data_IF_433697129165
#
_entry.id   IF_433697129165
#
_cell.length_a   1.000
_cell.length_b   1.000
_cell.length_c   1.000
_cell.angle_alpha   90.00
_cell.angle_beta   90.00
_cell.angle_gamma   90.00
#
_symmetry.space_group_name_H-M   'P 1'
#
loop_
_entity.id
_entity.type
_entity.pdbx_description
1 polymer ?
#
# COMPACT_ATOMS: atom_id res chain seq x y z
N UNK A 1 -31.92 -14.17 54.25
CA UNK A 1 -31.99 -15.54 54.25
C UNK A 1 -31.72 -16.00 53.17
N UNK A 2 -30.66 -16.67 52.70
CA UNK A 2 -30.27 -18.06 52.24
C UNK A 2 -30.58 -18.08 50.65
N UNK A 3 -29.90 -18.33 49.56
CA UNK A 3 -28.62 -19.05 49.30
C UNK A 3 -28.21 -20.55 49.60
N UNK A 4 -27.98 -21.02 48.27
CA UNK A 4 -26.80 -22.45 48.48
C UNK A 4 -27.09 -23.05 47.30
N UNK A 5 -25.93 -22.71 46.28
CA UNK A 5 -24.89 -23.45 45.63
C UNK A 5 -25.48 -24.58 45.29
N UNK A 6 -24.63 -25.21 44.50
CA UNK A 6 -22.96 -25.44 43.74
C UNK A 6 -22.80 -25.44 42.27
N UNK A 7 -21.57 -24.93 42.03
CA UNK A 7 -20.31 -24.94 42.06
C UNK A 7 -19.49 -26.06 40.91
N UNK A 8 -18.55 -25.56 40.87
CA UNK A 8 -17.30 -26.07 40.27
C UNK A 8 -16.88 -25.81 38.74
N UNK A 9 -15.37 -25.15 38.39
CA UNK A 9 -14.52 -25.03 39.02
C UNK A 9 -13.05 -25.06 38.40
N UNK A 10 -12.53 -23.75 38.07
CA UNK A 10 -11.23 -23.01 37.69
C UNK A 10 -10.11 -23.97 37.73
N UNK A 11 -9.26 -24.00 36.89
CA UNK A 11 -7.63 -24.25 37.03
C UNK A 11 -6.86 -23.21 35.77
N UNK A 12 -6.59 -22.43 36.72
CA UNK A 12 -5.24 -21.15 36.54
C UNK A 12 -3.86 -22.42 36.78
N UNK A 13 -3.01 -22.78 35.91
CA UNK A 13 -1.68 -23.34 36.56
C UNK A 13 -0.26 -21.81 36.22
N UNK A 14 -0.13 -21.79 37.18
CA UNK A 14 1.48 -20.50 37.43
C UNK A 14 2.50 -21.67 37.30
N UNK A 15 3.42 -21.45 36.28
CA UNK A 15 4.48 -22.21 36.75
C UNK A 15 6.14 -21.82 37.15
N UNK A 16 6.43 -21.95 38.41
CA UNK A 16 7.49 -21.11 39.50
C UNK A 16 8.74 -21.84 38.93
N UNK A 17 9.49 -21.61 38.77
CA UNK A 17 11.28 -21.71 38.97
C UNK A 17 11.80 -22.42 39.70
N UNK A 18 12.66 -23.53 39.74
CA UNK A 18 13.94 -23.86 40.14
C UNK A 18 13.92 -24.97 40.95
N UNK A 19 14.62 -25.75 40.32
CA UNK A 19 15.86 -26.97 40.86
C UNK A 19 17.25 -27.13 39.79
N UNK A 20 18.49 -26.85 40.27
CA UNK A 20 19.71 -27.43 39.53
C UNK A 20 19.70 -28.94 40.37
N UNK A 21 20.40 -29.64 39.85
CA UNK A 21 20.66 -30.73 40.04
C UNK A 21 21.68 -31.62 38.94
N UNK A 22 22.86 -31.34 38.88
CA UNK A 22 24.11 -32.49 38.43
C UNK A 22 24.35 -34.19 38.70
N UNK A 23 24.51 -34.71 37.37
CA UNK A 23 25.18 -35.50 37.47
C UNK A 23 25.18 -37.02 36.42
N UNK A 24 26.40 -37.31 35.66
CA UNK A 24 27.40 -38.20 35.31
C UNK A 24 26.87 -39.21 34.21
N UNK A 25 27.66 -38.98 33.21
CA UNK A 25 27.94 -39.63 32.02
C UNK A 25 27.78 -41.24 32.53
N UNK A 26 27.22 -42.23 32.00
CA UNK A 26 27.99 -43.98 31.54
C UNK A 26 26.85 -44.42 30.48
N UNK A 27 28.04 -44.52 29.97
CA UNK A 27 28.10 -45.25 28.20
C UNK A 27 28.68 -46.96 28.57
N UNK A 28 26.51 -47.31 27.89
CA UNK A 28 27.13 -48.72 27.38
C UNK A 28 26.19 -48.71 26.18
N UNK A 29 26.17 -49.76 24.82
CA UNK A 29 25.95 -49.52 23.48
C UNK A 29 24.27 -50.95 23.96
N UNK A 30 23.35 -50.10 23.06
CA UNK A 30 22.00 -51.25 22.69
C UNK A 30 22.29 -51.48 21.40
N UNK A 31 22.53 -53.14 21.11
CA UNK A 31 22.76 -53.58 19.82
C UNK A 31 22.05 -53.32 18.99
N UNK A 32 22.40 -52.63 17.82
CA UNK A 32 21.29 -52.91 16.73
C UNK A 32 21.00 -53.82 16.43
N UNK A 33 19.47 -54.32 16.33
CA UNK A 33 19.01 -55.70 15.77
C UNK A 33 18.56 -54.92 14.17
N UNK A 34 19.64 -55.50 12.90
CA UNK A 34 19.07 -55.44 11.77
C UNK A 34 17.78 -55.92 11.27
N UNK A 35 16.57 -55.15 11.37
CA UNK A 35 15.31 -55.07 10.55
C UNK A 35 15.60 -54.68 9.49
N UNK A 36 15.41 -55.90 8.59
CA UNK A 36 15.67 -55.77 7.21
C UNK A 36 14.57 -54.36 6.65
N UNK A 37 15.23 -53.53 5.75
CA UNK A 37 13.73 -53.29 4.13
C UNK A 37 12.97 -52.64 5.11
N UNK A 38 12.96 -51.22 5.61
CA UNK A 38 12.09 -50.49 4.97
C UNK A 38 12.49 -49.60 3.88
N UNK A 39 11.78 -49.80 3.22
CA UNK A 39 12.38 -49.00 1.64
C UNK A 39 11.74 -47.79 2.39
N UNK A 40 13.04 -46.52 1.98
CA UNK A 40 13.07 -45.08 2.27
C UNK A 40 12.80 -44.67 0.91
N UNK A 41 11.79 -44.94 0.40
CA UNK A 41 10.90 -43.49 -0.46
C UNK A 41 11.88 -42.29 -0.33
N UNK A 42 12.99 -42.05 -1.12
CA UNK A 42 13.23 -40.40 -1.23
C UNK A 42 12.14 -40.20 -1.41
N UNK A 43 11.91 -39.08 0.10
CA UNK A 43 10.99 -37.82 -0.27
C UNK A 43 12.16 -36.85 -1.31
N UNK A 44 11.76 -36.98 -3.03
CA UNK A 44 11.72 -36.48 -3.88
C UNK A 44 11.54 -35.12 -3.12
N UNK A 45 12.09 -34.15 -2.45
CA UNK A 45 11.42 -32.60 -2.59
C UNK A 45 11.91 -32.23 -4.02
N UNK A 46 10.27 -32.28 -4.32
CA UNK A 46 10.81 -31.08 -5.72
C UNK A 46 11.52 -30.28 -5.75
N UNK A 47 13.03 -30.02 -6.39
CA UNK A 47 13.86 -28.93 -6.60
C UNK A 47 12.86 -27.96 -7.26
N UNK A 48 11.99 -27.10 -6.78
CA UNK A 48 11.59 -26.10 -7.33
C UNK A 48 12.77 -25.02 -7.26
N UNK A 49 12.95 -24.53 -8.68
CA UNK A 49 14.21 -23.59 -9.07
C UNK A 49 13.32 -22.31 -8.77
N UNK A 50 14.39 -21.76 -7.88
CA UNK A 50 13.97 -20.34 -7.58
C UNK A 50 14.58 -19.69 -8.35
N UNK A 51 13.31 -18.76 -9.05
CA UNK A 51 13.44 -17.70 -9.68
C UNK A 51 12.93 -16.38 -8.81
N UNK A 52 13.51 -15.56 -8.78
CA UNK A 52 13.63 -14.32 -7.62
C UNK A 52 12.46 -13.43 -8.27
N UNK A 53 12.36 -13.54 -9.32
CA UNK A 53 11.32 -12.38 -10.26
C UNK A 53 10.12 -12.82 -10.16
N UNK A 54 9.81 -14.55 -10.04
CA UNK A 54 8.23 -14.57 -9.84
C UNK A 54 7.73 -13.77 -8.22
N UNK A 55 6.32 -13.12 -8.71
CA UNK A 55 5.63 -12.65 -7.79
C UNK A 55 4.97 -13.59 -6.39
N UNK A 56 5.64 -13.44 -5.38
CA UNK A 56 5.16 -13.71 -3.82
C UNK A 56 3.94 -13.57 -3.43
N UNK A 57 3.71 -12.21 -3.40
CA UNK A 57 2.95 -11.68 -2.55
C UNK A 57 2.43 -10.30 -3.83
N UNK A 58 1.37 -9.86 -3.45
CA UNK A 58 0.82 -8.05 -4.00
C UNK A 58 0.33 -7.74 -2.72
N UNK A 59 0.69 -6.21 -3.00
CA UNK A 59 -0.21 -5.58 -1.92
C UNK A 59 -0.25 -3.54 -2.52
N UNK A 60 -1.08 -3.54 -1.73
CA UNK A 60 -1.47 -1.79 -1.92
C UNK A 60 -0.84 -0.81 -0.51
N UNK A 61 -0.30 0.30 -0.95
CA UNK A 61 -0.21 1.02 -0.18
C UNK A 61 -1.68 1.86 -0.09
N UNK A 62 -1.30 2.47 1.72
CA UNK A 62 -2.49 3.44 1.98
C UNK A 62 -1.62 4.88 1.28
N UNK A 63 -2.30 5.70 0.17
CA UNK A 63 -2.21 6.87 -0.46
C UNK A 63 -2.20 7.89 1.30
N UNK A 64 -2.80 7.89 2.21
CA UNK A 64 -2.28 8.98 2.85
C UNK A 64 -1.44 9.48 3.62
N UNK A 65 -0.16 8.28 3.64
CA UNK A 65 0.85 7.66 4.26
C UNK A 65 1.65 8.95 4.22
N UNK A 66 2.24 9.78 3.48
CA UNK A 66 2.62 10.88 3.24
C UNK A 66 2.19 12.34 3.69
N UNK A 67 1.08 12.43 3.85
CA UNK A 67 0.28 13.06 4.60
C UNK A 67 0.39 13.00 6.31
N UNK A 68 0.20 11.93 6.66
CA UNK A 68 0.52 11.30 7.81
C UNK A 68 1.96 12.06 8.30
N UNK A 69 3.15 11.45 7.57
CA UNK A 69 4.60 11.53 7.84
C UNK A 69 4.76 13.29 8.46
N UNK A 70 3.83 14.21 7.11
CA UNK A 70 4.29 15.24 7.17
C UNK A 70 3.97 15.69 8.41
N UNK A 71 2.71 15.64 8.82
CA UNK A 71 2.18 16.69 10.10
C UNK A 71 2.72 16.89 11.54
N UNK A 72 3.61 16.08 11.82
CA UNK A 72 4.90 16.38 12.58
C UNK A 72 5.99 17.01 12.54
N UNK A 73 6.48 17.02 10.98
CA UNK A 73 7.68 18.03 10.17
C UNK A 73 6.43 19.38 10.14
N UNK A 74 5.14 19.86 10.28
CA UNK A 74 4.23 20.91 9.78
C UNK A 74 4.20 21.33 11.50
N UNK A 75 4.31 20.63 11.87
CA UNK A 75 4.19 20.91 13.36
C UNK A 75 5.41 22.07 14.09
N UNK A 76 6.90 21.44 13.64
CA UNK A 76 7.61 21.61 14.04
C UNK A 76 7.76 23.27 13.20
N UNK A 77 7.70 22.86 12.12
CA UNK A 77 8.04 24.04 11.17
C UNK A 77 7.27 25.49 11.71
N UNK A 78 6.36 25.11 12.18
CA UNK A 78 4.80 25.98 12.87
C UNK A 78 5.68 26.75 14.16
N UNK A 79 5.78 25.79 15.03
CA UNK A 79 6.95 26.08 16.06
C UNK A 79 8.16 27.11 16.20
N UNK A 80 8.77 26.96 15.07
CA UNK A 80 10.29 27.71 15.10
C UNK A 80 9.51 28.96 14.45
N UNK A 81 8.38 29.18 13.22
CA UNK A 81 8.04 30.22 12.76
C UNK A 81 7.67 31.45 12.93
N UNK A 82 6.60 30.91 14.09
CA UNK A 82 5.44 31.69 14.71
C UNK A 82 6.00 33.33 15.43
N UNK A 83 7.25 33.48 14.95
CA UNK A 83 7.73 34.73 16.02
C UNK A 83 8.43 35.10 14.27
N UNK A 84 8.42 34.90 13.31
CA UNK A 84 9.23 34.96 12.25
C UNK A 84 8.24 35.51 10.99
N UNK A 85 7.39 34.79 10.85
CA UNK A 85 6.03 34.42 9.72
C UNK A 85 4.67 34.82 9.98
N UNK A 86 3.70 35.28 8.93
CA UNK A 86 2.39 35.26 9.92
C UNK A 86 2.09 34.06 9.42
N UNK A 87 1.09 33.76 10.50
CA UNK A 87 0.54 31.89 9.93
C UNK A 87 0.33 31.67 8.35
N UNK A 88 0.01 32.79 7.30
CA UNK A 88 -0.56 32.56 6.33
C UNK A 88 0.85 31.86 5.85
N UNK A 89 2.02 32.29 6.12
CA UNK A 89 3.00 32.22 5.49
C UNK A 89 3.81 31.07 5.90
N UNK A 90 3.24 30.65 6.95
CA UNK A 90 3.85 29.47 7.70
C UNK A 90 2.72 28.15 6.74
N UNK A 91 1.18 28.47 6.48
CA UNK A 91 0.48 26.94 5.76
C UNK A 91 1.45 27.32 4.56
N UNK A 92 1.80 28.19 3.73
CA UNK A 92 2.35 28.22 2.65
C UNK A 92 3.75 27.38 2.42
N UNK A 93 4.46 27.39 3.48
CA UNK A 93 5.61 26.62 3.24
C UNK A 93 5.22 25.33 3.73
N UNK A 94 4.32 25.11 4.51
CA UNK A 94 3.66 23.64 5.03
C UNK A 94 3.16 22.88 3.65
N UNK A 95 3.05 23.82 3.13
CA UNK A 95 1.91 23.02 2.02
C UNK A 95 3.11 22.44 0.89
N UNK A 96 3.81 23.33 0.53
CA UNK A 96 5.33 23.29 0.05
C UNK A 96 5.66 21.87 0.10
N UNK A 97 5.99 21.85 1.54
CA UNK A 97 6.51 21.02 2.45
C UNK A 97 5.89 19.42 1.76
N UNK A 98 4.76 19.83 2.21
CA UNK A 98 3.80 18.35 1.77
C UNK A 98 3.72 18.23 0.34
N UNK A 99 3.82 18.83 -0.73
CA UNK A 99 4.42 19.03 -1.83
C UNK A 99 5.58 17.81 -2.49
N UNK A 100 6.62 18.75 -1.58
CA UNK A 100 7.90 18.09 -2.03
C UNK A 100 7.71 16.21 -1.22
N UNK A 101 7.13 15.88 -0.11
CA UNK A 101 7.15 14.82 0.61
C UNK A 101 6.64 14.13 -0.47
N UNK A 102 5.46 14.42 -0.94
CA UNK A 102 4.67 13.53 -2.15
C UNK A 102 5.66 12.90 -3.44
N UNK A 103 5.98 14.54 -3.51
CA UNK A 103 7.21 14.12 -5.12
C UNK A 103 8.09 12.95 -4.70
N UNK A 104 8.44 12.89 -3.28
CA UNK A 104 9.44 12.22 -3.09
C UNK A 104 9.45 11.10 -2.66
N UNK A 105 7.73 10.69 -2.33
CA UNK A 105 7.40 8.91 -2.07
C UNK A 105 6.86 8.64 -3.46
N UNK A 106 6.80 9.60 -4.78
CA UNK A 106 6.85 9.75 -6.00
C UNK A 106 8.13 8.97 -6.59
N UNK A 107 9.19 9.46 -5.78
CA UNK A 107 10.51 9.10 -6.83
C UNK A 107 11.02 7.97 -5.86
N UNK A 108 10.58 7.16 -4.51
CA UNK A 108 11.15 6.49 -3.98
C UNK A 108 10.03 4.85 -4.98
N UNK A 109 8.27 5.12 -5.02
CA UNK A 109 8.02 4.13 -5.29
C UNK A 109 8.39 3.75 -6.93
N UNK A 110 8.47 5.17 -7.69
CA UNK A 110 9.19 5.00 -9.32
C UNK A 110 10.44 4.27 -9.48
N UNK A 111 11.75 4.62 -8.11
CA UNK A 111 12.65 3.61 -8.56
C UNK A 111 12.56 2.19 -7.88
N UNK A 112 11.73 1.63 -7.73
CA UNK A 112 11.65 -0.20 -7.27
C UNK A 112 11.18 -0.50 -8.48
N UNK A 113 10.48 0.02 -9.50
CA UNK A 113 10.05 -0.07 -11.16
C UNK A 113 10.82 -0.51 -12.13
N UNK A 114 10.57 -1.56 -12.55
CA UNK A 114 11.70 -1.64 -13.93
C UNK A 114 10.73 -1.76 -15.19
N UNK A 115 11.41 -1.17 -16.06
CA UNK A 115 10.37 -0.79 -17.39
C UNK A 115 10.94 -1.07 -18.16
N UNK A 116 10.54 -2.54 -19.12
CA UNK A 116 11.17 -2.73 -20.18
C UNK A 116 11.65 -1.89 -21.46
N UNK A 117 10.08 -1.40 -21.44
CA UNK A 117 10.15 -0.24 -22.54
C UNK A 117 8.83 0.95 -21.47
N UNK A 118 9.46 2.30 -21.86
CA UNK A 118 8.11 3.40 -21.46
C UNK A 118 7.75 4.22 -22.72
N UNK A 119 6.43 4.01 -22.20
CA UNK A 119 5.25 4.66 -22.79
C UNK A 119 5.73 5.81 -22.91
N UNK A 120 4.91 7.10 -23.76
CA UNK A 120 5.53 8.52 -23.56
C UNK A 120 5.07 9.25 -22.28
N UNK A 121 3.83 8.64 -21.73
CA UNK A 121 3.44 8.97 -20.68
C UNK A 121 4.55 8.48 -19.14
N UNK A 122 4.71 7.21 -19.20
CA UNK A 122 5.46 6.84 -18.40
C UNK A 122 7.17 7.53 -18.86
N UNK A 123 7.38 8.14 -20.04
CA UNK A 123 8.72 8.81 -19.88
C UNK A 123 8.48 10.31 -19.28
N UNK A 124 7.34 10.94 -19.31
CA UNK A 124 7.21 12.09 -18.71
C UNK A 124 6.81 11.72 -16.89
N UNK A 125 6.80 10.50 -16.88
CA UNK A 125 6.66 10.47 -15.25
C UNK A 125 8.36 10.16 -14.92
N UNK A 126 9.10 9.69 -15.41
CA UNK A 126 10.48 9.02 -15.20
C UNK A 126 11.28 10.94 -15.32
N UNK A 127 11.11 12.18 -15.91
CA UNK A 127 11.09 13.15 -15.71
C UNK A 127 11.17 13.68 -14.58
N UNK A 128 10.43 13.41 -13.96
CA UNK A 128 10.08 14.13 -12.77
C UNK A 128 10.46 12.93 -11.35
N UNK A 129 11.43 11.79 -12.15
CA UNK A 129 11.81 11.08 -11.09
C UNK A 129 13.12 11.58 -10.68
N UNK A 130 13.45 12.39 -11.49
CA UNK A 130 14.43 12.96 -11.90
C UNK A 130 15.04 14.28 -11.29
N UNK A 131 13.89 14.94 -11.29
CA UNK A 131 14.18 16.31 -10.04
C UNK A 131 14.73 16.17 -8.80
N UNK A 132 15.31 16.91 -8.57
CA UNK A 132 16.54 17.31 -7.12
C UNK A 132 15.68 17.33 -5.81
N UNK A 133 14.71 17.19 -5.56
CA UNK A 133 13.51 16.99 -4.22
C UNK A 133 14.46 17.04 -3.20
N UNK A 134 14.33 17.98 -1.96
CA UNK A 134 15.08 17.80 -1.03
C UNK A 134 13.68 17.48 -0.26
N UNK A 135 13.93 16.55 1.05
CA UNK A 135 12.64 16.79 1.95
C UNK A 135 13.74 16.00 3.85
N UNK A 136 13.05 16.62 4.84
CA UNK A 136 13.57 16.26 6.44
C UNK A 136 14.16 14.91 5.83
N UNK A 137 15.58 14.63 6.53
CA UNK A 137 16.42 13.33 6.90
C UNK A 137 15.67 12.83 7.34
N UNK A 138 14.67 12.50 7.99
CA UNK A 138 13.58 11.44 9.01
C UNK A 138 12.47 11.08 8.39
N UNK A 139 12.16 12.02 7.45
CA UNK A 139 11.01 11.32 6.22
C UNK A 139 11.85 10.93 5.07
N UNK A 140 12.87 11.39 4.42
CA UNK A 140 13.77 10.43 3.64
C UNK A 140 14.13 8.56 3.97
N UNK A 141 14.16 8.72 5.18
CA UNK A 141 14.66 7.35 5.68
C UNK A 141 13.19 6.38 6.16
N UNK A 142 12.08 7.27 6.38
CA UNK A 142 10.97 6.03 6.11
C UNK A 142 10.25 6.00 4.93
N UNK A 143 10.70 6.96 4.06
CA UNK A 143 10.00 6.98 2.53
C UNK A 143 11.35 5.97 2.35
N UNK A 144 12.21 6.00 2.07
CA UNK A 144 13.35 4.58 1.81
C UNK A 144 12.96 3.48 1.33
N UNK A 145 11.44 3.10 2.61
CA UNK A 145 11.54 1.41 3.08
C UNK A 145 10.40 1.02 2.25
N UNK A 146 9.43 2.32 0.86
CA UNK A 146 8.35 2.04 0.03
C UNK A 146 9.06 1.41 -1.17
N UNK A 147 8.34 0.48 -1.82
CA UNK A 147 8.08 0.06 -3.36
C UNK A 147 8.41 -1.70 -3.44
N UNK A 148 8.26 -2.32 -4.44
CA UNK A 148 8.43 -3.70 -4.65
C UNK A 148 9.76 -3.98 -3.86
N UNK A 149 9.16 -5.32 -2.88
CA UNK A 149 10.04 -5.76 -2.10
C UNK A 149 10.98 -7.43 -2.93
N UNK A 150 11.80 -7.40 -2.87
CA UNK A 150 12.56 -8.12 -3.32
C UNK A 150 13.35 -9.25 -2.35
N UNK A 151 13.05 -10.24 -2.55
CA UNK A 151 13.58 -11.13 -1.67
C UNK A 151 13.92 -12.74 -2.22
N UNK A 152 14.75 -13.40 -1.48
CA UNK A 152 15.54 -14.72 -1.83
C UNK A 152 15.00 -15.82 -2.72
N UNK A 153 13.63 -15.38 -1.96
CA UNK A 153 12.25 -16.78 -2.45
C UNK A 153 11.53 -15.69 -3.86
N UNK A 154 11.28 -14.50 -4.59
CA UNK A 154 10.81 -13.79 -5.35
C UNK A 154 10.43 -12.49 -4.93
N UNK A 155 9.54 -11.67 -5.13
CA UNK A 155 9.59 -10.67 -5.46
C UNK A 155 7.85 -10.46 -4.75
N UNK A 156 7.33 -9.25 -3.96
CA UNK A 156 6.39 -8.69 -3.29
C UNK A 156 6.10 -7.55 -4.21
N UNK A 157 5.27 -7.87 -4.77
CA UNK A 157 4.60 -6.63 -5.86
C UNK A 157 3.75 -5.34 -5.35
N UNK A 158 4.08 -4.10 -5.16
CA UNK A 158 3.08 -2.92 -5.58
C UNK A 158 2.01 -3.35 -6.77
N UNK A 159 0.43 -3.15 -5.88
CA UNK A 159 -0.54 -3.43 -7.25
C UNK A 159 -0.28 -1.66 -7.43
N UNK A 160 -1.04 -1.95 -8.99
CA UNK A 160 -1.22 -0.43 -9.76
C UNK A 160 0.49 0.40 -8.86
N UNK A 161 0.99 0.33 -9.56
CA UNK A 161 2.62 1.28 -9.17
C UNK A 161 2.03 2.49 -9.94
N UNK A 162 1.71 2.88 -11.31
CA UNK A 162 1.88 3.53 -11.99
C UNK A 162 0.65 4.66 -11.19
N UNK A 163 -0.48 3.99 -11.19
CA UNK A 163 -1.71 4.51 -10.29
C UNK A 163 -1.54 5.05 -9.43
N UNK A 164 -0.33 4.72 -8.60
CA UNK A 164 0.04 4.72 -6.96
C UNK A 164 1.04 6.24 -7.44
N UNK A 165 1.73 5.93 -8.10
CA UNK A 165 2.67 7.33 -8.38
C UNK A 165 2.13 8.46 -8.79
N UNK A 166 1.01 8.35 -9.73
CA UNK A 166 0.09 9.40 -10.21
C UNK A 166 -0.38 10.21 -9.29
N UNK A 167 -1.39 9.34 -8.32
CA UNK A 167 -1.63 9.58 -7.09
C UNK A 167 -0.74 10.16 -6.05
N UNK A 168 0.07 9.89 -5.91
CA UNK A 168 1.16 11.07 -5.48
C UNK A 168 1.42 12.00 -5.80
N UNK A 169 1.57 12.34 -7.32
CA UNK A 169 2.04 13.93 -8.16
C UNK A 169 0.45 14.45 -7.51
N UNK A 170 -0.71 13.76 -7.73
CA UNK A 170 -1.94 15.01 -7.63
C UNK A 170 -1.87 15.28 -6.42
N UNK A 171 -1.52 14.45 -5.58
CA UNK A 171 -1.32 15.13 -3.78
C UNK A 171 -0.04 16.57 -3.84
N UNK A 172 0.70 16.22 -5.14
CA UNK A 172 1.93 17.41 -4.93
C UNK A 172 1.52 18.02 -5.60
N UNK A 173 0.41 18.35 -6.94
CA UNK A 173 -0.22 19.43 -7.14
C UNK A 173 -1.21 20.33 -6.32
N UNK A 174 -2.20 19.33 -5.69
CA UNK A 174 -2.98 20.34 -4.64
C UNK A 174 -2.74 20.87 -3.78
N UNK A 175 -1.25 20.55 -3.04
CA UNK A 175 -0.36 21.30 -2.28
C UNK A 175 0.32 22.59 -2.92
N UNK A 176 1.14 22.05 -3.90
CA UNK A 176 1.63 23.07 -4.87
C UNK A 176 0.88 23.98 -5.35
N UNK A 177 -0.36 24.27 -6.20
CA UNK A 177 -1.53 24.78 -6.21
C UNK A 177 -1.68 25.90 -4.62
N UNK A 178 -2.15 25.03 -4.03
CA UNK A 178 -2.00 25.73 -2.64
C UNK A 178 -1.00 27.09 -2.10
N UNK A 179 0.60 26.37 -2.61
CA UNK A 179 1.30 27.58 -2.08
C UNK A 179 1.43 28.11 -3.07
N UNK A 180 1.21 28.12 -4.74
CA UNK A 180 1.04 29.38 -5.15
C UNK A 180 -0.21 30.10 -5.10
N UNK A 181 -1.06 29.97 -4.58
CA UNK A 181 -2.57 30.45 -4.39
C UNK A 181 -3.31 30.23 -5.87
N UNK A 182 -3.13 29.10 -6.65
CA UNK A 182 -3.94 28.81 -7.56
C UNK A 182 -5.30 28.21 -7.18
N UNK A 183 -5.97 27.98 -8.31
CA UNK A 183 -7.29 27.06 -7.91
C UNK A 183 -6.96 26.33 -9.26
N UNK A 184 -6.87 24.67 -8.22
CA UNK A 184 -7.18 23.76 -9.58
C UNK A 184 -8.24 23.80 -10.40
N UNK A 185 -8.30 23.94 -11.62
CA UNK A 185 -9.48 23.88 -12.57
C UNK A 185 -9.40 22.47 -13.38
N UNK A 186 -9.79 21.67 -12.45
CA UNK A 186 -10.79 20.10 -13.44
C UNK A 186 -11.78 20.22 -13.06
N UNK A 187 -12.49 19.39 -14.09
CA UNK A 187 -13.83 18.94 -13.53
C UNK A 187 -14.02 17.68 -12.67
N UNK A 188 -13.00 16.77 -12.88
CA UNK A 188 -12.49 15.41 -12.63
C UNK A 188 -11.15 15.93 -11.25
N UNK A 189 -11.51 16.87 -10.72
CA UNK A 189 -10.04 16.90 -9.79
C UNK A 189 -10.76 16.26 -8.59
N UNK A 190 -10.21 15.05 -7.77
CA UNK A 190 -10.81 14.48 -6.82
C UNK A 190 -11.23 15.40 -5.37
N UNK A 191 -11.61 15.04 -4.65
CA UNK A 191 -11.82 16.18 -3.25
C UNK A 191 -10.81 15.22 -2.47
N UNK A 192 -10.26 16.42 -1.43
CA UNK A 192 -9.70 15.73 -0.58
C UNK A 192 -10.10 15.95 0.72
N UNK A 193 -10.79 14.95 1.40
CA UNK A 193 -11.29 14.48 2.76
C UNK A 193 -9.70 14.60 3.67
N UNK A 194 -9.80 15.07 4.66
CA UNK A 194 -9.07 15.16 5.35
C UNK A 194 -7.68 15.51 5.22
N UNK A 195 -7.54 16.52 4.30
CA UNK A 195 -6.40 16.73 3.51
C UNK A 195 -5.41 16.00 2.26
N UNK A 196 -6.12 14.80 2.32
CA UNK A 196 -5.56 13.79 1.34
C UNK A 196 -6.81 13.13 0.64
N UNK A 197 -6.74 12.54 -0.71
CA UNK A 197 -7.36 12.02 -1.99
C UNK A 197 -6.88 10.44 -1.95
N UNK A 198 -7.58 9.38 -2.05
CA UNK A 198 -7.19 8.03 -1.84
C UNK A 198 -7.76 7.38 -3.28
N UNK A 199 -7.37 6.07 -3.50
CA UNK A 199 -8.11 5.43 -4.65
C UNK A 199 -8.55 6.14 -5.71
N UNK A 200 -7.71 6.75 -6.43
CA UNK A 200 -7.72 7.40 -7.90
C UNK A 200 -7.34 6.58 -8.82
N UNK A 201 -8.04 6.75 -10.02
CA UNK A 201 -8.32 5.66 -11.24
C UNK A 201 -8.19 6.55 -12.20
N UNK A 202 -7.08 6.07 -13.33
CA UNK A 202 -7.07 6.88 -14.43
C UNK A 202 -7.96 5.83 -15.56
N UNK A 203 -8.18 6.20 -17.18
CA UNK A 203 -8.74 5.88 -18.11
C UNK A 203 -7.72 5.30 -18.96
N UNK A 204 -6.42 4.30 -18.34
CA UNK A 204 -5.90 3.28 -18.73
C UNK A 204 -5.76 1.95 -18.40
N UNK A 205 -5.07 1.08 -18.76
CA UNK A 205 -4.95 -0.46 -18.45
C UNK A 205 -4.85 -0.71 -17.29
N UNK A 206 -3.92 0.06 -16.40
CA UNK A 206 -3.74 -0.41 -15.17
C UNK A 206 -5.17 0.20 -14.06
N UNK A 207 -5.51 1.53 -15.10
CA UNK A 207 -7.13 1.81 -14.00
C UNK A 207 -7.96 0.65 -14.47
N UNK A 208 -8.05 0.04 -15.63
CA UNK A 208 -9.01 -1.21 -16.13
C UNK A 208 -8.95 -2.52 -15.05
N UNK A 209 -7.65 -2.68 -14.61
CA UNK A 209 -7.08 -3.72 -14.01
C UNK A 209 -7.38 -3.63 -12.33
N UNK A 210 -7.56 -2.30 -11.93
CA UNK A 210 -7.70 -1.65 -10.61
C UNK A 210 -8.97 -1.84 -10.35
N UNK A 211 -9.71 -1.53 -11.48
CA UNK A 211 -11.56 -1.65 -11.91
C UNK A 211 -11.81 -2.99 -11.34
N UNK A 212 -11.18 -3.77 -12.40
CA UNK A 212 -11.59 -5.40 -12.07
C UNK A 212 -11.34 -5.88 -10.43
N UNK A 213 -10.35 -5.32 -10.25
CA UNK A 213 -10.17 -6.18 -8.80
C UNK A 213 -10.59 -5.84 -7.97
N UNK A 214 -10.78 -4.60 -8.28
CA UNK A 214 -12.08 -3.99 -7.07
C UNK A 214 -13.48 -4.27 -7.16
N UNK A 215 -13.77 -4.86 -8.24
CA UNK A 215 -15.39 -5.50 -8.68
C UNK A 215 -15.10 -6.86 -7.92
N UNK A 216 -14.28 -6.94 -8.14
CA UNK A 216 -14.15 -8.76 -7.42
C UNK A 216 -13.89 -8.73 -6.12
N UNK A 217 -13.28 -8.27 -5.74
CA UNK A 217 -13.60 -7.58 -3.63
C UNK A 217 -14.75 -7.48 -3.46
N UNK A 218 -15.51 -6.97 -4.10
CA UNK A 218 -16.67 -6.19 -3.31
C UNK A 218 -17.80 -7.58 -4.03
N UNK A 219 -18.06 -7.83 -4.77
CA UNK A 219 -18.52 -9.27 -5.48
C UNK A 219 -18.59 -10.55 -4.74
N UNK A 220 -17.05 -10.97 -4.21
CA UNK A 220 -17.08 -11.96 -3.10
C UNK A 220 -17.10 -11.97 -1.87
N UNK A 221 -17.49 -10.78 -1.54
CA UNK A 221 -18.08 -10.34 -0.35
C UNK A 221 -19.87 -11.35 0.14
N UNK A 222 -20.13 -11.51 -0.86
CA UNK A 222 -21.64 -12.08 -0.93
C UNK A 222 -21.65 -13.27 -1.45
N UNK A 223 -20.15 -14.10 -1.48
CA UNK A 223 -19.64 -15.80 -2.04
C UNK A 223 -19.07 -15.34 -2.94
N UNK A 224 -19.11 -16.55 -4.09
CA UNK A 224 -18.28 -17.20 -5.21
C UNK A 224 -19.12 -16.27 -6.33
N UNK A 225 -18.52 -16.12 -6.96
CA UNK A 225 -19.07 -15.53 -8.52
C UNK A 225 -18.98 -16.32 -9.67
N UNK A 226 -20.41 -17.05 -9.83
CA UNK A 226 -20.64 -17.77 -10.80
C UNK A 226 -20.75 -16.81 -12.20
N UNK A 227 -19.85 -17.62 -13.57
CA UNK A 227 -20.12 -16.99 -14.51
C UNK A 227 -21.32 -17.36 -15.41
N UNK A 228 -22.54 -16.63 -15.28
CA UNK A 228 -23.62 -16.61 -15.29
C UNK A 228 -24.08 -15.71 -16.32
N UNK A 229 -24.71 -15.52 -17.41
CA UNK A 229 -25.30 -14.63 -18.27
C UNK A 229 -26.00 -14.07 -17.33
N UNK A 230 -26.13 -12.29 -17.84
CA UNK A 230 -26.64 -11.28 -16.94
C UNK A 230 -28.00 -11.74 -16.58
N UNK A 231 -28.90 -12.22 -17.76
CA UNK A 231 -30.74 -12.69 -17.82
C UNK A 231 -30.63 -13.58 -16.62
N UNK A 232 -29.61 -14.94 -16.28
CA UNK A 232 -29.90 -15.83 -15.55
C UNK A 232 -29.81 -15.32 -14.01
N UNK A 233 -28.53 -14.34 -14.22
CA UNK A 233 -28.14 -13.32 -12.72
C UNK A 233 -29.64 -12.72 -11.93
N UNK A 234 -29.87 -11.66 -12.86
CA UNK A 234 -31.55 -11.18 -12.55
C UNK A 234 -32.63 -11.89 -11.82
N UNK A 235 -32.58 -13.28 -13.30
CA UNK A 235 -33.40 -14.28 -12.37
C UNK A 235 -33.15 -15.08 -11.50
N UNK A 236 -32.21 -14.94 -11.13
CA UNK A 236 -31.58 -16.51 -10.15
C UNK A 236 -31.33 -15.93 -8.44
N UNK A 237 -31.31 -13.98 -8.49
CA UNK A 237 -31.01 -14.02 -7.08
C UNK A 237 -32.53 -13.34 -6.77
N UNK A 238 -32.82 -13.87 -5.24
CA UNK A 238 -33.93 -13.45 -4.65
C UNK A 238 -34.33 -12.31 -4.16
N UNK A 239 -35.62 -11.60 -5.11
CA UNK A 239 -35.76 -9.96 -4.27
C UNK A 239 -35.50 -9.72 -2.95
N UNK A 240 -35.15 -10.45 -1.87
CA UNK A 240 -34.66 -9.80 -0.71
C UNK A 240 -33.18 -9.29 -0.83
N UNK A 241 -32.70 -10.30 -1.75
CA UNK A 241 -30.96 -10.34 -1.57
C UNK A 241 -31.07 -8.60 -2.52
N UNK A 242 -32.20 -8.44 -3.41
CA UNK A 242 -31.54 -6.85 -4.23
C UNK A 242 -32.58 -5.89 -3.32
N UNK A 243 -33.32 -6.26 -2.49
CA UNK A 243 -33.37 -5.26 -1.67
C UNK A 243 -32.71 -4.46 -0.16
N UNK A 244 -32.09 -5.67 -0.11
CA UNK A 244 -30.55 -5.51 0.92
C UNK A 244 -29.70 -5.00 -0.10
N UNK A 245 -29.41 -5.30 -1.01
CA UNK A 245 -27.96 -5.18 -1.70
C UNK A 245 -28.33 -4.63 -2.95
N UNK A 246 -28.52 -3.45 -3.12
CA UNK A 246 -29.43 -2.85 -4.15
C UNK A 246 -28.16 -2.46 -5.15
N UNK A 247 -26.77 -2.36 -4.83
CA UNK A 247 -25.76 -2.14 -5.55
C UNK A 247 -24.89 -3.69 -6.21
N UNK A 248 -25.48 -4.74 -5.67
CA UNK A 248 -24.67 -5.80 -6.40
C UNK A 248 -24.93 -6.00 -8.14
N UNK A 249 -25.91 -6.03 -8.33
CA UNK A 249 -26.00 -5.81 -10.08
C UNK A 249 -25.26 -4.75 -10.43
N UNK A 250 -25.32 -3.81 -10.15
CA UNK A 250 -24.58 -2.71 -10.53
C UNK A 250 -22.58 -3.18 -11.04
N UNK A 251 -22.66 -3.12 -9.70
CA UNK A 251 -21.01 -4.08 -9.71
C UNK A 251 -20.98 -5.38 -10.74
N UNK A 252 -21.61 -5.99 -10.92
CA UNK A 252 -21.65 -7.25 -11.24
C UNK A 252 -21.68 -7.06 -13.01
N UNK A 253 -22.70 -5.91 -13.03
CA UNK A 253 -22.64 -5.81 -14.80
C UNK A 253 -21.36 -5.03 -15.35
N UNK A 254 -21.01 -4.27 -14.69
CA UNK A 254 -19.83 -3.75 -14.55
C UNK A 254 -18.72 -4.51 -14.75
N UNK A 255 -18.24 -5.40 -13.94
CA UNK A 255 -17.78 -6.63 -13.83
C UNK A 255 -17.34 -7.67 -15.30
N UNK A 256 -18.22 -7.49 -15.99
CA UNK A 256 -18.58 -8.43 -17.18
C UNK A 256 -18.05 -7.31 -18.19
N UNK A 257 -18.07 -6.14 -17.86
CA UNK A 257 -17.73 -4.92 -19.30
C UNK A 257 -16.17 -4.96 -19.77
N UNK A 258 -16.03 -5.21 -21.06
CA UNK A 258 -14.93 -5.64 -21.87
C UNK A 258 -14.22 -4.50 -21.63
N UNK A 259 -12.85 -4.51 -21.86
CA UNK A 259 -12.01 -3.46 -21.48
C UNK A 259 -12.01 -1.96 -22.61
N UNK A 260 -12.76 -2.65 -23.64
CA UNK A 260 -12.82 -1.67 -24.65
C UNK A 260 -14.21 -0.78 -24.54
N UNK A 261 -15.21 -1.28 -23.94
CA UNK A 261 -16.71 -0.75 -23.77
C UNK A 261 -16.31 0.20 -22.24
N UNK A 262 -15.48 -0.21 -21.25
CA UNK A 262 -14.85 0.29 -20.33
C UNK A 262 -14.50 1.77 -20.93
N UNK A 263 -13.01 1.57 -21.12
CA UNK A 263 -13.06 3.12 -21.92
C UNK A 263 -13.63 3.79 -22.46
N UNK A 264 -14.63 3.22 -23.39
CA UNK A 264 -15.66 4.40 -24.02
C UNK A 264 -16.91 4.59 -23.21
N UNK A 265 -16.98 4.10 -22.02
CA UNK A 265 -18.04 4.39 -20.75
C UNK A 265 -17.55 5.71 -20.14
N UNK A 266 -16.04 5.40 -19.66
CA UNK A 266 -15.32 6.23 -18.50
C UNK A 266 -15.00 7.65 -19.41
N UNK A 267 -14.65 7.54 -20.98
CA UNK A 267 -14.76 8.77 -21.40
C UNK A 267 -15.90 9.38 -22.19
N UNK A 268 -17.30 8.46 -22.04
CA UNK A 268 -18.52 9.33 -21.95
C UNK A 268 -18.76 10.11 -20.55
N UNK A 269 -18.50 9.66 -19.47
CA UNK A 269 -18.65 9.66 -18.45
C UNK A 269 -20.26 9.98 -17.86
N UNK A 270 -20.99 8.72 -18.36
CA UNK A 270 -22.89 9.13 -18.14
C UNK A 270 -23.03 8.38 -16.64
N UNK A 271 -23.64 9.30 -15.83
CA UNK A 271 -23.86 8.70 -14.66
C UNK A 271 -24.49 7.47 -14.42
N UNK A 272 -25.41 7.51 -15.66
CA UNK A 272 -26.57 6.30 -15.69
C UNK A 272 -25.73 4.90 -15.88
N UNK A 273 -24.65 5.26 -16.22
CA UNK A 273 -23.86 3.89 -16.84
C UNK A 273 -23.52 2.98 -15.65
N UNK A 274 -23.32 1.88 -16.04
CA UNK A 274 -23.13 0.65 -14.60
C UNK A 274 -21.56 0.93 -14.27
N UNK A 275 -20.80 1.16 -15.18
CA UNK A 275 -19.05 1.43 -15.11
C UNK A 275 -18.99 2.52 -14.06
N UNK A 276 -19.52 3.86 -14.52
CA UNK A 276 -19.48 5.07 -13.88
C UNK A 276 -20.04 5.23 -12.46
N UNK A 277 -21.06 4.22 -12.59
CA UNK A 277 -21.98 3.87 -10.90
C UNK A 277 -21.18 3.38 -9.88
N UNK A 278 -20.71 2.22 -10.26
CA UNK A 278 -19.71 1.24 -9.89
C UNK A 278 -18.48 2.17 -8.86
N UNK A 279 -17.94 2.82 -9.65
CA UNK A 279 -16.74 3.83 -9.30
C UNK A 279 -16.90 4.19 -7.98
N UNK A 280 -18.27 4.90 -7.68
CA UNK A 280 -18.81 5.48 -5.96
C UNK A 280 -19.35 4.22 -5.43
N UNK A 281 -19.76 3.30 -5.65
CA UNK A 281 -20.06 2.02 -4.99
C UNK A 281 -18.23 1.41 -4.61
N UNK A 282 -17.79 1.70 -4.97
CA UNK A 282 -16.54 0.67 -5.18
C UNK A 282 -15.63 1.56 -4.18
N UNK A 283 -15.65 3.10 -3.91
CA UNK A 283 -15.15 4.20 -3.58
C UNK A 283 -14.04 4.40 -4.45
N UNK A 284 -13.81 4.32 -5.71
CA UNK A 284 -12.93 4.66 -6.41
C UNK A 284 -12.96 6.20 -7.52
N UNK A 285 -12.15 7.20 -7.55
CA UNK A 285 -12.17 7.91 -7.76
C UNK A 285 -11.92 8.76 -8.92
N UNK A 286 -12.47 8.46 -10.34
CA UNK A 286 -12.01 8.99 -11.35
C UNK A 286 -11.10 10.27 -11.54
N UNK A 287 -9.76 10.22 -12.15
CA UNK A 287 -9.24 11.25 -12.64
C UNK A 287 -8.34 11.37 -13.92
N UNK A 288 -8.88 12.60 -14.20
CA UNK A 288 -8.34 13.33 -15.88
C UNK A 288 -7.11 14.00 -15.39
N UNK A 289 -6.37 14.23 -14.84
CA UNK A 289 -4.54 15.01 -14.44
C UNK A 289 -4.22 14.44 -15.25
N UNK A 290 -3.88 15.64 -16.11
CA UNK A 290 -2.38 14.61 -17.30
C UNK A 290 -1.54 14.69 -16.92
N UNK A 291 -0.20 13.66 -17.29
CA UNK A 291 0.97 13.72 -16.70
C UNK A 291 1.77 15.23 -17.14
N UNK A 292 1.69 15.91 -17.99
CA UNK A 292 2.00 17.37 -18.61
C UNK A 292 1.98 18.25 -17.47
N UNK A 293 0.55 18.45 -17.08
CA UNK A 293 0.49 18.65 -15.76
C UNK A 293 1.30 18.98 -14.53
N UNK A 294 1.42 17.59 -14.14
CA UNK A 294 2.15 16.69 -13.29
C UNK A 294 3.20 17.34 -13.09
N UNK A 295 3.77 16.81 -14.22
CA UNK A 295 5.70 17.51 -14.44
C UNK A 295 5.60 18.99 -14.37
N UNK A 296 4.91 19.92 -15.07
CA UNK A 296 4.86 21.23 -14.83
C UNK A 296 4.99 21.67 -13.23
N UNK A 297 3.36 21.22 -12.60
CA UNK A 297 3.88 21.48 -11.74
C UNK A 297 4.99 20.96 -10.64
N UNK A 298 5.67 19.39 -10.57
CA UNK A 298 6.58 19.26 -9.96
C UNK A 298 7.96 20.05 -10.37
N UNK A 299 8.22 20.49 -11.51
CA UNK A 299 9.18 20.86 -11.82
C UNK A 299 9.04 22.50 -11.18
N UNK A 300 8.00 23.18 -11.17
CA UNK A 300 7.56 24.47 -10.64
C UNK A 300 8.01 24.08 -9.39
N UNK A 301 7.69 23.43 -8.46
CA UNK A 301 8.01 23.21 -6.90
C UNK A 301 9.54 22.96 -6.62
N UNK A 302 10.02 22.44 -7.66
CA UNK A 302 11.69 22.45 -7.13
C UNK A 302 12.41 23.50 -7.46
N UNK A 303 11.90 23.99 -8.39
CA UNK A 303 12.80 25.55 -8.93
C UNK A 303 12.18 26.44 -7.84
N UNK A 304 10.90 26.52 -7.01
CA UNK A 304 10.68 27.19 -6.04
C UNK A 304 11.23 27.00 -4.53
N UNK A 305 11.49 25.89 -4.27
CA UNK A 305 12.07 25.27 -3.30
C UNK A 305 13.26 25.94 -3.20
N UNK A 306 13.78 25.55 -4.57
CA UNK A 306 15.66 25.64 -4.55
C UNK A 306 16.18 27.27 -4.31
N UNK A 307 15.23 28.17 -5.58
CA UNK A 307 15.40 29.52 -5.25
C UNK A 307 15.12 30.30 -4.40
N UNK A 308 14.15 30.24 -4.01
CA UNK A 308 13.53 30.74 -2.39
C UNK A 308 13.08 30.50 -1.00
N UNK A 309 12.98 28.64 -1.19
CA UNK A 309 12.67 28.62 0.40
C UNK A 309 13.32 27.06 0.86
N UNK A 310 14.67 27.21 -0.23
CA UNK A 310 15.64 26.08 0.43
C UNK A 310 16.57 26.54 2.21
N UNK A 311 16.43 27.89 1.93
CA UNK A 311 17.63 28.27 3.25
C UNK A 311 16.54 28.47 4.52
N UNK A 312 15.42 28.59 4.41
CA UNK A 312 13.98 28.48 5.54
C UNK A 312 14.30 26.85 5.98
N UNK A 313 14.29 26.13 5.47
CA UNK A 313 14.06 24.66 5.88
C UNK A 313 15.30 24.24 6.62
N UNK A 314 16.40 24.81 5.54
CA UNK A 314 18.06 24.06 6.05
C UNK A 314 17.73 24.69 7.70
N UNK A 315 17.57 26.11 7.86
CA UNK A 315 17.48 26.35 9.26
C UNK A 315 16.87 25.45 9.93
N UNK A 316 15.99 25.26 9.62
CA UNK A 316 15.08 23.90 11.03
C UNK A 316 15.32 22.83 10.96
N UNK A 317 15.70 21.79 9.67
CA UNK A 317 16.05 20.72 9.05
C UNK A 317 17.75 20.23 8.73
N UNK A 318 17.69 19.23 9.01
CA UNK A 318 18.95 18.26 8.20
C UNK A 318 18.04 17.96 6.73
N UNK A 319 17.83 18.88 5.31
CA UNK A 319 17.51 18.28 3.87
C UNK A 319 18.57 17.15 3.56
N UNK A 320 17.70 16.49 2.53
CA UNK A 320 18.51 14.89 2.29
C UNK A 320 17.85 15.12 0.90
N UNK A 321 18.52 14.53 -0.53
CA UNK A 321 18.40 14.83 -1.58
C UNK A 321 18.77 13.63 -2.48
N UNK A 322 18.08 12.54 -2.09
CA UNK A 322 18.22 11.09 -2.71
C UNK A 322 17.49 10.70 -3.56
N UNK A 323 17.90 9.46 -4.59
CA UNK A 323 16.84 9.51 -5.82
C UNK A 323 15.73 8.26 -5.69
N UNK A 324 16.16 7.13 -4.82
CA UNK A 324 15.27 6.54 -4.24
C UNK A 324 16.26 5.35 -3.99
N UNK A 325 16.05 3.90 -3.10
CA UNK A 325 16.58 3.18 -2.86
C UNK A 325 16.77 2.13 -3.99
N UNK A 326 15.24 1.82 -4.93
CA UNK A 326 15.38 0.72 -5.74
C UNK A 326 14.30 -0.18 -4.75
N UNK A 327 14.23 -0.63 -3.86
CA UNK A 327 13.77 -1.71 -3.39
C UNK A 327 12.76 -1.25 -2.21
N UNK A 328 12.02 -1.42 -1.82
CA UNK A 328 11.04 -1.65 -0.57
C UNK A 328 11.33 -2.48 0.53
N UNK A 329 10.46 -2.53 2.18
CA UNK A 329 11.12 -3.02 2.95
C UNK A 329 9.58 -3.50 3.37
N UNK A 330 9.98 -5.32 3.94
CA UNK A 330 9.05 -6.47 4.98
C UNK A 330 7.77 -5.30 5.73
N UNK A 331 8.47 -4.29 6.07
CA UNK A 331 8.01 -3.40 7.08
C UNK A 331 6.59 -2.25 6.81
N UNK A 332 6.60 -2.68 5.39
CA UNK A 332 5.40 -1.92 4.68
C UNK A 332 4.27 -3.31 4.07
N UNK A 333 4.47 -4.25 4.81
CA UNK A 333 2.99 -5.37 4.94
C UNK A 333 2.40 -5.11 6.17
N UNK A 334 2.95 -4.43 7.22
CA UNK A 334 2.20 -3.92 8.15
C UNK A 334 0.72 -3.71 8.30
N UNK A 335 -0.38 -4.37 8.25
CA UNK A 335 -1.50 -4.28 8.06
C UNK A 335 -1.83 -3.64 9.94
N UNK A 336 -2.94 -2.34 9.71
CA UNK A 336 -3.75 -2.20 11.17
C UNK A 336 -4.75 -3.33 11.41
N UNK A 337 -4.91 -4.31 12.61
CA UNK A 337 -6.25 -4.68 13.11
C UNK A 337 -7.40 -4.16 14.12
N UNK A 338 -6.39 -2.75 14.41
CA UNK A 338 -7.13 -2.31 15.34
C UNK A 338 -6.53 -0.67 15.98
N UNK A 339 -6.90 -0.23 16.77
CA UNK A 339 -6.08 1.15 17.58
C UNK A 339 -4.82 0.77 17.50
N UNK A 340 -4.23 -0.54 18.17
CA UNK A 340 -3.38 -0.98 18.99
C UNK A 340 -2.46 -2.05 18.48
N UNK A 341 -3.23 -3.01 17.47
CA UNK A 341 -3.17 -4.35 17.15
C UNK A 341 -2.96 -4.36 15.40
N UNK A 342 -1.70 -5.12 15.22
CA UNK A 342 -1.11 -5.01 13.89
C UNK A 342 -0.66 -6.82 13.38
N UNK A 343 -1.18 -7.00 12.06
CA UNK A 343 -0.46 -8.08 11.22
C UNK A 343 -0.04 -7.69 10.46
N UNK A 344 0.93 -8.46 10.17
CA UNK A 344 1.78 -9.39 9.14
C UNK A 344 1.38 -10.60 8.66
N UNK A 345 1.16 -11.09 7.61
CA UNK A 345 1.53 -12.59 6.83
C UNK A 345 2.90 -12.92 7.36
N UNK A 346 3.84 -12.02 7.28
CA UNK A 346 5.27 -12.66 7.15
C UNK A 346 6.08 -12.02 8.74
N UNK A 347 7.01 -12.96 9.03
CA UNK A 347 7.60 -12.40 10.14
C UNK A 347 8.47 -11.49 9.88
N UNK A 348 8.88 -10.82 10.76
CA UNK A 348 9.67 -9.49 11.16
C UNK A 348 10.60 -9.67 12.13
N UNK A 349 11.41 -8.68 11.34
CA UNK A 349 12.59 -7.75 13.07
C UNK A 349 11.99 -7.02 13.37
N UNK A 350 12.80 -6.57 14.63
CA UNK A 350 11.72 -5.69 15.38
C UNK A 350 12.06 -3.77 14.58
N UNK A 351 12.55 -3.88 14.13
CA UNK A 351 12.55 -2.81 12.96
C UNK A 351 11.76 -2.70 11.82
N UNK A 352 11.20 -3.73 11.33
CA UNK A 352 10.23 -4.01 10.18
C UNK A 352 8.97 -3.52 11.12
N UNK A 353 8.70 -4.27 12.37
CA UNK A 353 7.81 -3.89 13.20
C UNK A 353 7.60 -2.89 13.95
N UNK A 354 8.78 -2.24 14.01
CA UNK A 354 8.89 -0.78 14.63
C UNK A 354 8.13 0.52 13.10
N UNK A 355 8.89 0.47 11.72
CA UNK A 355 8.64 0.64 10.93
C UNK A 355 6.74 0.42 10.82
N UNK A 356 6.43 -0.41 10.59
CA UNK A 356 5.23 -0.75 10.04
C UNK A 356 4.18 -0.43 10.90
N UNK A 357 4.89 -0.25 12.66
CA UNK A 357 3.56 0.14 13.46
C UNK A 357 3.27 1.74 13.50
N UNK A 358 4.91 2.61 13.36
CA UNK A 358 4.43 3.96 13.20
C UNK A 358 4.21 4.99 11.46
N UNK A 359 3.66 3.64 10.50
CA UNK A 359 3.67 4.15 9.20
C UNK A 359 2.40 3.50 8.84
N UNK A 360 1.84 2.50 9.33
CA UNK A 360 0.54 1.97 9.03
C UNK A 360 0.73 2.01 7.42
N UNK A 361 1.39 1.18 6.35
CA UNK A 361 2.07 1.24 5.21
C UNK A 361 1.31 0.90 4.43
N UNK A 362 0.44 -0.31 4.58
CA UNK A 362 -0.52 -0.84 3.62
C UNK A 362 -2.11 -1.04 3.63
N UNK A 363 -2.89 -1.41 3.26
CA UNK A 363 -4.42 -1.38 3.22
C UNK A 363 -4.94 -2.38 2.56
N UNK A 364 -4.12 -2.97 2.06
CA UNK A 364 -4.64 -4.54 1.36
C UNK A 364 -2.89 -5.94 1.07
N UNK A 365 -3.00 -7.06 1.44
CA UNK A 365 -2.03 -7.50 1.16
C UNK A 365 -2.77 -9.09 0.11
N UNK A 366 -2.00 -9.71 -0.61
CA UNK A 366 -2.19 -11.07 -0.78
C UNK A 366 -1.13 -12.02 -1.33
N UNK A 367 -1.11 -13.03 -0.82
CA UNK A 367 -0.01 -13.93 -0.69
C UNK A 367 -0.16 -14.61 -2.32
N UNK A 368 0.12 -14.53 -3.44
CA UNK A 368 -0.30 -15.19 -4.62
C UNK A 368 0.58 -16.96 -5.07
N UNK A 369 1.53 -16.93 -4.02
CA UNK A 369 2.56 -18.10 -3.81
C UNK A 369 3.09 -18.23 -2.91
N UNK A 370 1.82 -19.70 -2.44
CA UNK A 370 1.84 -20.15 -0.69
C UNK A 370 3.27 -20.69 -0.59
N UNK A 371 3.70 -21.69 -1.47
CA UNK A 371 5.17 -22.23 -1.39
C UNK A 371 6.00 -21.32 -1.37
N UNK A 372 6.25 -20.60 -1.93
CA UNK A 372 7.59 -19.36 -1.76
C UNK A 372 7.25 -18.67 -0.35
N UNK A 373 6.00 -18.55 -0.12
CA UNK A 373 5.80 -17.63 0.96
C UNK A 373 6.00 -18.67 2.24
N UNK A 374 5.93 -19.86 2.21
CA UNK A 374 6.36 -20.75 2.96
C UNK A 374 8.01 -20.94 3.26
N UNK A 375 8.45 -20.96 2.01
CA UNK A 375 9.88 -20.88 2.09
C UNK A 375 10.62 -19.38 3.08
N UNK A 376 9.87 -18.29 2.68
CA UNK A 376 10.22 -17.07 3.19
C UNK A 376 10.13 -17.24 4.89
N UNK A 377 8.73 -18.13 5.16
CA UNK A 377 8.66 -17.73 6.55
C UNK A 377 9.52 -18.76 7.46
N UNK A 378 10.26 -19.80 6.40
CA UNK A 378 10.84 -20.74 7.64
C UNK A 378 12.35 -20.05 7.41
N UNK A 379 12.86 -19.70 6.41
CA UNK A 379 14.03 -18.79 6.69
C UNK A 379 13.85 -17.88 8.15
N UNK A 380 13.36 -17.39 8.08
CA UNK A 380 12.68 -16.16 9.48
C UNK A 380 12.42 -16.19 10.72
N UNK A 381 12.42 -17.57 10.54
CA UNK A 381 11.98 -17.80 12.16
C UNK A 381 13.47 -18.51 12.93
N UNK A 382 14.34 -19.25 11.83
CA UNK A 382 15.26 -20.04 12.40
C UNK A 382 16.46 -18.33 12.67
#
# INVERSE_FOLDING_TARGET
MADLSLSSGSITSSISRKTTLSSTHTTTPVQVKESKTANLTSIQFEYIPIDVTQTIAQFELDDSLPFRLSKHVIKKLSSEFTNKYTYTQIQKLSDLLIALVYIKTFKQIWSSFTFDYLTDEEAMLQEISELNIAVPERIDVLLSGLGNIQTDYGTMKLMWPVTTAKTCLVHALKYGSSYFGEKVFSRFFPPFENGYTSKLIWCDDEGYEKFGAYCLRYLNRFGPIHNASVDEMRNSIPQWFHDENPDYLIVYLANLTTKEEWFNKLNSYDLNDDVVRSLEILGLQFCTIQSTTLTTTCTRLEVSYDKFESIKFDNVFKMRRTKGTGKGCLGQLCQSIGKKSYSSAFPFTDSNRTYGYMLRPSVFYEVTNRDRAVMLFSEMVD
#
